data_IF_503013253635
#
_entry.id   IF_503013253635
#
_cell.length_a   1.000
_cell.length_b   1.000
_cell.length_c   1.000
_cell.angle_alpha   90.00
_cell.angle_beta   90.00
_cell.angle_gamma   90.00
#
_symmetry.space_group_name_H-M   'P 1'
#
loop_
_entity.id
_entity.type
_entity.pdbx_description
1 polymer ?
#
# COMPACT_ATOMS: atom_id res chain seq x y z
N UNK A 1 -5.34 -28.79 5.56
CA UNK A 1 -4.22 -28.10 3.94
C UNK A 1 -3.24 -27.16 4.45
N UNK A 2 -3.54 -26.28 5.29
CA UNK A 2 -2.63 -25.17 5.34
C UNK A 2 -1.50 -25.22 6.56
N UNK A 3 0.20 -25.03 5.87
CA UNK A 3 1.33 -25.33 5.96
C UNK A 3 1.57 -24.20 7.38
N UNK A 4 1.64 -22.89 6.81
CA UNK A 4 2.64 -21.70 7.28
C UNK A 4 1.11 -20.65 6.42
N UNK A 5 0.28 -20.30 7.51
CA UNK A 5 -0.63 -19.25 7.15
C UNK A 5 -0.24 -17.46 6.87
N UNK A 6 1.20 -18.02 7.54
CA UNK A 6 1.86 -16.45 7.29
C UNK A 6 1.87 -15.98 5.77
N UNK A 7 2.55 -17.86 4.77
CA UNK A 7 3.13 -17.53 3.41
C UNK A 7 1.60 -16.82 2.96
N UNK A 8 0.32 -16.98 3.74
CA UNK A 8 -1.05 -16.09 2.29
C UNK A 8 -1.18 -14.98 2.55
N UNK A 9 -0.36 -14.58 3.68
CA UNK A 9 -0.66 -13.05 4.30
C UNK A 9 -0.73 -12.22 2.87
N UNK A 10 -1.58 -11.13 3.06
CA UNK A 10 -1.20 -9.78 2.05
C UNK A 10 0.16 -9.02 2.11
N UNK A 11 0.46 -8.73 3.90
CA UNK A 11 1.51 -8.27 4.54
C UNK A 11 2.63 -8.88 3.96
N UNK A 12 3.06 -10.36 3.47
CA UNK A 12 3.67 -11.10 3.95
C UNK A 12 4.51 -10.51 2.48
N UNK A 13 6.04 -10.27 2.79
CA UNK A 13 7.35 -10.05 1.51
C UNK A 13 7.73 -11.60 1.38
N UNK A 14 7.79 -12.18 0.60
CA UNK A 14 8.31 -13.47 0.19
C UNK A 14 9.92 -13.50 0.21
N UNK A 15 10.97 -14.38 -0.17
CA UNK A 15 11.82 -14.43 0.14
C UNK A 15 12.78 -14.15 -1.41
N UNK A 16 12.09 -14.28 -2.39
CA UNK A 16 12.46 -13.81 -3.31
C UNK A 16 10.77 -13.64 -4.44
N UNK A 17 10.96 -12.68 -5.03
CA UNK A 17 10.16 -11.97 -5.78
C UNK A 17 9.88 -12.24 -7.02
N UNK A 18 8.86 -12.83 -7.51
CA UNK A 18 8.61 -13.47 -9.16
C UNK A 18 8.34 -12.34 -10.02
N UNK A 19 8.62 -12.29 -10.86
CA UNK A 19 8.13 -11.63 -12.23
C UNK A 19 8.28 -9.89 -11.72
N UNK A 20 9.46 -9.99 -11.20
CA UNK A 20 10.26 -8.18 -10.87
C UNK A 20 11.69 -8.39 -10.91
N UNK A 21 12.22 -8.67 -11.64
CA UNK A 21 13.69 -8.66 -11.47
C UNK A 21 14.23 -7.70 -12.47
N UNK A 22 13.49 -7.25 -13.36
CA UNK A 22 13.98 -6.20 -13.96
C UNK A 22 13.68 -4.64 -13.00
N UNK A 23 12.71 -4.66 -12.36
CA UNK A 23 12.39 -3.57 -11.25
C UNK A 23 13.76 -3.37 -10.33
N UNK A 24 13.40 -4.77 -9.49
CA UNK A 24 14.42 -5.18 -8.48
C UNK A 24 16.12 -4.53 -8.64
N UNK A 25 16.22 -4.97 -10.32
CA UNK A 25 17.73 -4.78 -10.32
C UNK A 25 17.75 -2.86 -10.53
N UNK A 26 16.75 -2.58 -11.53
CA UNK A 26 17.07 -1.27 -11.40
C UNK A 26 16.76 -0.39 -10.17
N UNK A 27 15.94 -0.69 -8.79
CA UNK A 27 15.84 -0.16 -7.85
C UNK A 27 17.12 -0.23 -6.77
N UNK A 28 17.43 -1.41 -6.92
CA UNK A 28 18.86 -1.65 -6.47
C UNK A 28 20.03 -1.20 -6.89
N UNK A 29 20.35 -0.78 -8.24
CA UNK A 29 21.33 0.60 -8.75
C UNK A 29 20.84 2.02 -8.40
N UNK A 30 19.40 1.73 -8.25
CA UNK A 30 19.47 3.69 -7.66
C UNK A 30 19.56 3.82 -6.08
N UNK A 31 19.81 2.68 -5.26
CA UNK A 31 20.22 2.53 -4.22
C UNK A 31 21.55 1.95 -3.97
N UNK A 32 22.30 1.42 -4.60
CA UNK A 32 23.65 0.88 -4.59
C UNK A 32 24.20 1.76 -4.11
N UNK A 33 24.66 3.59 -4.07
CA UNK A 33 25.04 4.46 -3.12
C UNK A 33 25.27 4.42 -1.87
N UNK A 34 24.10 3.98 -1.25
CA UNK A 34 23.89 3.93 0.06
C UNK A 34 24.84 2.86 1.02
N UNK A 35 25.31 1.63 0.19
CA UNK A 35 26.73 0.77 0.61
C UNK A 35 27.60 1.47 0.98
N UNK A 36 27.87 2.23 -0.15
CA UNK A 36 29.41 3.72 0.37
C UNK A 36 29.13 4.32 1.28
N UNK A 37 27.57 4.77 1.92
CA UNK A 37 27.45 5.71 3.04
C UNK A 37 27.11 7.12 2.16
N UNK A 38 26.71 7.00 0.85
CA UNK A 38 26.39 8.46 0.55
C UNK A 38 24.84 8.20 0.38
N UNK A 39 24.06 9.29 -0.09
CA UNK A 39 22.63 9.30 -0.22
C UNK A 39 22.47 8.11 -1.45
N UNK A 40 21.51 7.52 -1.57
CA UNK A 40 20.65 7.13 -2.41
C UNK A 40 19.67 7.71 -3.36
N UNK A 41 19.74 8.03 -4.68
CA UNK A 41 18.30 8.42 -5.25
C UNK A 41 17.13 8.25 -4.88
N UNK A 42 16.12 9.34 -4.62
CA UNK A 42 15.01 9.17 -4.07
C UNK A 42 14.12 8.25 -5.79
N UNK A 43 12.91 7.73 -5.31
CA UNK A 43 12.37 6.96 -6.00
C UNK A 43 11.04 7.02 -6.27
N UNK A 44 10.07 7.21 -6.73
CA UNK A 44 8.42 6.97 -7.18
C UNK A 44 8.43 6.19 -7.96
N UNK A 45 7.69 5.07 -7.37
CA UNK A 45 6.86 3.96 -7.97
C UNK A 45 5.76 3.87 -8.24
N UNK A 46 4.92 4.10 -9.36
CA UNK A 46 3.58 3.47 -9.37
C UNK A 46 2.67 2.67 -10.27
N UNK A 47 1.57 2.60 -10.63
CA UNK A 47 0.87 1.28 -11.07
C UNK A 47 -0.56 0.95 -10.01
N UNK A 48 -1.31 0.34 -10.72
CA UNK A 48 -2.63 -0.33 -10.39
C UNK A 48 -2.60 -0.85 -8.69
N UNK A 49 -3.43 -1.00 -7.87
CA UNK A 49 -3.44 -1.88 -6.99
C UNK A 49 -3.29 -3.13 -7.59
N UNK A 50 -2.76 -4.48 -6.40
CA UNK A 50 -2.29 -5.36 -6.90
C UNK A 50 -1.18 -5.98 -7.89
N UNK A 51 -0.86 -4.80 -8.14
CA UNK A 51 0.94 -4.75 -8.93
C UNK A 51 1.87 -5.40 -8.60
N UNK A 52 2.21 -5.01 -6.92
CA UNK A 52 3.12 -6.03 -6.01
C UNK A 52 4.14 -4.27 -5.59
N UNK A 53 3.81 -3.44 -6.03
CA UNK A 53 4.55 -2.17 -5.82
C UNK A 53 5.25 -1.60 -4.17
N UNK A 54 4.11 -1.90 -3.39
CA UNK A 54 5.01 -2.47 -1.36
C UNK A 54 5.53 -3.88 -1.33
N UNK A 55 5.17 -4.34 -2.13
CA UNK A 55 6.13 -5.95 -2.07
C UNK A 55 7.74 -5.53 -2.08
N UNK A 56 7.61 -5.21 -3.40
CA UNK A 56 8.63 -4.75 -4.10
C UNK A 56 9.48 -3.85 -2.99
N UNK A 57 9.06 -2.65 -3.29
CA UNK A 57 9.86 -1.26 -2.28
C UNK A 57 10.03 -2.03 -0.95
N UNK A 58 9.48 -2.87 -0.33
CA UNK A 58 9.80 -3.25 1.15
C UNK A 58 10.86 -4.30 0.87
N UNK A 59 11.12 -5.55 0.13
CA UNK A 59 11.56 -6.05 -0.19
C UNK A 59 13.14 -5.90 -0.38
N UNK A 60 12.93 -4.81 -1.61
CA UNK A 60 14.64 -4.09 -1.68
C UNK A 60 15.20 -3.39 -1.00
N UNK A 61 14.10 -2.59 -0.08
CA UNK A 61 14.63 -2.22 1.35
C UNK A 61 15.03 -3.27 2.51
N UNK A 62 14.50 -4.02 2.48
CA UNK A 62 14.78 -5.19 3.59
C UNK A 62 15.80 -6.01 3.11
N UNK A 63 16.45 -6.75 1.65
CA UNK A 63 17.51 -7.03 0.93
C UNK A 63 18.92 -5.47 0.87
N UNK A 64 18.81 -4.32 1.36
CA UNK A 64 19.86 -3.49 1.73
C UNK A 64 20.28 -3.62 2.96
N UNK A 65 19.05 -3.11 4.31
CA UNK A 65 19.54 -3.64 5.33
C UNK A 65 19.89 -4.92 5.97
N UNK A 66 19.70 -5.61 5.12
CA UNK A 66 20.41 -7.15 5.13
C UNK A 66 21.84 -7.13 4.84
N UNK A 67 22.16 -6.26 3.82
CA UNK A 67 23.53 -6.44 3.07
C UNK A 67 24.43 -5.45 3.62
N UNK A 68 24.22 -4.22 4.04
CA UNK A 68 24.70 -3.12 4.91
C UNK A 68 24.69 -2.44 6.48
N UNK A 69 25.55 -2.43 7.11
CA UNK A 69 25.31 -2.73 8.65
C UNK A 69 25.00 -1.10 9.01
N UNK A 70 24.95 0.07 8.42
CA UNK A 70 24.59 1.12 8.43
C UNK A 70 23.71 1.79 8.05
N UNK A 71 22.69 1.09 7.62
CA UNK A 71 21.62 1.48 7.04
C UNK A 71 20.38 0.66 7.70
N UNK A 72 19.49 1.80 8.06
CA UNK A 72 17.95 1.46 8.46
C UNK A 72 17.04 1.71 7.82
N UNK A 73 16.34 0.70 7.39
CA UNK A 73 14.93 0.58 6.79
C UNK A 73 13.66 1.49 7.90
N UNK A 74 12.20 2.01 7.15
CA UNK A 74 11.31 2.49 7.54
C UNK A 74 10.30 2.82 6.41
N UNK A 75 9.16 1.91 6.90
CA UNK A 75 7.71 1.66 6.80
C UNK A 75 6.81 2.47 7.23
N UNK A 76 5.84 3.41 6.09
CA UNK A 76 4.56 3.85 6.39
C UNK A 76 3.73 3.69 5.08
N UNK A 77 2.32 3.46 5.83
CA UNK A 77 1.40 3.50 4.68
C UNK A 77 0.70 4.87 5.12
N UNK A 78 0.20 5.82 4.28
CA UNK A 78 0.14 7.01 4.46
C UNK A 78 -1.84 7.51 4.79
N UNK A 79 -2.23 5.82 3.73
CA UNK A 79 -3.80 5.75 4.25
C UNK A 79 -4.32 5.43 5.39
N UNK A 80 -3.93 4.72 5.91
CA UNK A 80 -3.49 4.73 7.74
C UNK A 80 -3.08 6.06 8.54
N UNK A 81 -2.05 6.45 8.06
CA UNK A 81 -1.37 7.41 8.94
C UNK A 81 -1.25 8.71 8.11
N UNK A 82 -2.12 9.93 7.67
CA UNK A 82 -1.86 10.93 6.87
C UNK A 82 -1.21 11.89 7.16
N UNK A 83 -1.00 11.98 8.36
CA UNK A 83 -0.91 13.37 9.57
C UNK A 83 1.31 13.74 9.09
N UNK A 84 1.44 14.66 9.45
CA UNK A 84 2.92 14.55 9.12
C UNK A 84 3.93 14.05 10.97
N UNK A 85 3.01 14.55 12.11
CA UNK A 85 3.36 13.47 12.83
C UNK A 85 2.95 12.27 13.28
N UNK A 86 1.79 11.30 12.29
CA UNK A 86 1.48 9.88 12.37
C UNK A 86 2.68 9.13 11.16
N UNK A 87 3.36 9.74 10.69
CA UNK A 87 3.35 9.06 9.55
C UNK A 87 5.04 9.27 10.08
N UNK A 88 5.73 10.29 10.41
CA UNK A 88 7.32 10.25 11.53
C UNK A 88 7.09 9.27 12.41
N UNK A 89 5.52 9.07 13.60
CA UNK A 89 6.34 8.20 14.68
C UNK A 89 6.03 6.83 14.19
N UNK A 90 5.29 6.94 13.12
CA UNK A 90 5.53 5.38 12.78
C UNK A 90 6.63 5.06 11.85
N UNK A 91 7.43 5.95 10.88
CA UNK A 91 8.39 5.30 10.32
C UNK A 91 9.71 5.48 12.09
N UNK A 92 9.85 6.33 12.31
CA UNK A 92 10.50 5.98 13.81
C UNK A 92 10.40 5.07 14.80
N UNK A 93 9.18 4.75 14.89
CA UNK A 93 8.90 3.25 15.62
C UNK A 93 9.03 1.53 14.77
N UNK A 94 9.07 2.07 13.09
CA UNK A 94 9.51 0.75 12.42
C UNK A 94 11.01 0.75 12.68
N UNK A 95 11.92 1.79 12.21
CA UNK A 95 12.98 2.21 12.64
C UNK A 95 13.50 1.62 13.81
N UNK A 96 12.76 1.07 15.16
CA UNK A 96 13.10 1.18 16.25
C UNK A 96 13.79 2.22 17.04
N UNK A 97 13.59 3.56 16.60
CA UNK A 97 14.25 4.77 17.11
C UNK A 97 12.91 5.85 17.91
N UNK A 98 11.48 5.51 17.92
CA UNK A 98 11.10 5.87 18.61
C UNK A 98 9.82 5.76 19.73
N UNK A 99 10.70 4.71 20.37
CA UNK A 99 10.23 4.36 21.56
C UNK A 99 10.06 5.14 22.67
N UNK A 100 10.72 6.78 22.72
CA UNK A 100 10.60 7.71 23.29
C UNK A 100 9.49 8.84 23.18
N UNK A 101 9.29 8.40 22.01
CA UNK A 101 8.33 9.49 21.26
C UNK A 101 6.66 9.14 21.53
N UNK A 102 5.93 10.52 22.35
CA UNK A 102 4.62 9.91 21.93
C UNK A 102 4.21 11.11 20.91
N UNK A 103 3.25 9.76 20.02
CA UNK A 103 2.61 10.23 19.00
C UNK A 103 1.56 11.69 19.18
N UNK A 104 1.22 12.10 20.40
CA UNK A 104 0.25 12.98 20.39
C UNK A 104 0.69 14.58 20.90
N UNK A 105 2.00 14.31 21.58
CA UNK A 105 3.16 15.83 21.44
C UNK A 105 4.30 16.00 21.45
N UNK A 106 4.75 14.75 20.70
CA UNK A 106 5.95 15.02 20.04
C UNK A 106 5.96 16.10 18.79
N UNK A 107 6.73 16.82 18.42
CA UNK A 107 6.87 18.06 17.32
C UNK A 107 7.56 17.64 15.87
N UNK A 108 7.30 17.59 14.83
CA UNK A 108 7.81 17.13 13.55
C UNK A 108 8.97 16.98 13.60
N UNK A 109 9.60 18.36 13.87
CA UNK A 109 11.14 18.91 14.13
C UNK A 109 12.23 18.29 15.03
N UNK A 110 11.51 17.34 15.82
CA UNK A 110 12.27 16.63 17.06
C UNK A 110 12.45 15.03 16.31
N UNK A 111 11.56 14.58 15.56
CA UNK A 111 11.15 13.32 14.96
C UNK A 111 12.58 13.65 13.58
N UNK A 112 12.75 14.94 13.00
CA UNK A 112 13.46 14.80 11.72
C UNK A 112 14.89 15.12 12.37
N UNK A 113 15.11 15.96 13.60
CA UNK A 113 16.41 16.19 14.18
C UNK A 113 16.69 14.03 14.39
N UNK A 114 15.79 13.72 15.11
CA UNK A 114 16.63 12.53 15.43
C UNK A 114 17.02 11.80 14.05
N UNK A 115 16.66 11.68 12.98
CA UNK A 115 17.01 10.96 12.47
C UNK A 115 18.41 11.41 11.36
N UNK A 116 18.07 12.90 11.71
CA UNK A 116 19.58 13.92 10.80
C UNK A 116 21.02 13.58 12.28
N UNK A 117 20.23 13.00 13.17
CA UNK A 117 21.77 12.78 14.05
C UNK A 117 21.84 11.71 14.29
N UNK A 118 21.34 10.68 13.52
CA UNK A 118 22.04 9.37 13.29
C UNK A 118 22.89 9.33 12.24
N UNK A 119 24.07 8.18 12.40
CA UNK A 119 25.29 8.52 11.51
C UNK A 119 24.90 7.06 10.70
N UNK A 120 23.67 6.35 10.38
CA UNK A 120 22.91 5.27 9.61
C UNK A 120 22.17 5.84 8.26
N UNK A 121 22.47 5.40 7.19
CA UNK A 121 21.63 5.90 6.12
C UNK A 121 20.02 5.21 6.42
N UNK A 122 19.47 6.28 5.89
CA UNK A 122 17.71 5.71 6.09
C UNK A 122 16.98 5.36 4.59
N UNK A 123 16.47 4.68 4.42
CA UNK A 123 15.70 4.15 3.31
C UNK A 123 14.00 4.26 3.97
N UNK A 124 13.47 5.10 3.16
CA UNK A 124 12.19 5.47 4.05
C UNK A 124 10.82 5.39 2.95
N UNK A 125 10.08 4.42 2.77
CA UNK A 125 9.25 3.82 2.21
C UNK A 125 7.98 4.18 2.87
N UNK A 126 7.64 5.17 1.75
CA UNK A 126 6.12 6.04 1.62
C UNK A 126 4.97 5.76 0.86
N UNK A 127 4.50 4.81 1.85
CA UNK A 127 3.08 4.49 0.40
C UNK A 127 1.78 4.68 1.01
N UNK A 128 1.59 4.90 -0.67
CA UNK A 128 0.15 5.50 -0.78
C UNK A 128 0.42 6.90 0.00
N UNK A 129 1.58 7.66 -0.84
CA UNK A 129 1.86 8.97 -0.24
C UNK A 129 1.05 9.81 -0.90
N UNK A 130 0.37 9.82 -2.24
CA UNK A 130 -0.31 10.95 -2.80
C UNK A 130 -2.44 11.00 -1.63
N UNK A 131 -2.17 10.44 -0.86
CA UNK A 131 -3.20 10.73 0.71
C UNK A 131 -2.65 11.43 1.57
N UNK A 132 -1.02 11.52 1.86
CA UNK A 132 -0.63 13.10 2.91
C UNK A 132 -0.94 13.89 2.80
N UNK A 133 -1.96 14.34 3.39
CA UNK A 133 -1.87 15.78 4.61
C UNK A 133 -1.36 16.80 3.66
N UNK A 134 0.10 16.80 4.26
CA UNK A 134 0.76 18.11 4.05
C UNK A 134 2.22 17.23 3.32
N UNK A 135 2.30 17.48 1.65
CA UNK A 135 3.17 16.92 1.11
C UNK A 135 4.61 17.72 1.19
N UNK A 136 4.59 18.53 2.25
CA UNK A 136 5.97 19.10 2.56
C UNK A 136 6.97 18.47 3.18
N UNK A 137 6.27 17.66 3.95
CA UNK A 137 6.93 16.44 4.57
C UNK A 137 7.96 15.30 3.61
N UNK A 138 7.62 15.69 2.38
CA UNK A 138 8.53 15.14 1.05
C UNK A 138 9.79 15.89 1.22
N UNK A 139 9.36 17.05 1.27
CA UNK A 139 10.68 18.26 0.62
C UNK A 139 11.48 17.79 1.88
N UNK A 140 10.82 17.93 3.29
CA UNK A 140 11.65 18.14 4.46
C UNK A 140 12.26 16.68 4.48
N UNK A 141 12.06 15.75 4.15
CA UNK A 141 12.79 14.11 4.20
C UNK A 141 13.89 14.13 3.00
N UNK A 142 13.69 15.17 1.72
CA UNK A 142 14.69 15.20 0.99
C UNK A 142 15.52 15.96 1.33
N UNK A 143 15.20 16.76 2.02
CA UNK A 143 16.88 18.30 2.68
C UNK A 143 17.76 17.68 3.58
N UNK A 144 17.23 16.26 4.30
CA UNK A 144 17.96 15.47 5.11
C UNK A 144 18.93 14.63 4.48
N UNK A 145 20.63 14.61 4.48
CA UNK A 145 21.56 14.19 3.47
C UNK A 145 21.23 12.72 3.55
N UNK A 146 20.97 12.03 4.98
CA UNK A 146 21.43 10.79 5.19
C UNK A 146 19.86 9.91 5.00
N UNK A 147 18.74 10.06 4.48
CA UNK A 147 17.65 9.69 3.83
C UNK A 147 17.52 9.77 2.09
N UNK A 148 16.89 8.32 2.00
CA UNK A 148 16.92 8.40 1.01
C UNK A 148 15.45 7.63 0.14
N UNK A 149 14.08 8.07 0.06
CA UNK A 149 12.77 7.95 -0.11
C UNK A 149 12.30 7.33 -1.66
N UNK A 150 11.50 6.21 -0.57
CA UNK A 150 10.68 5.77 -1.79
C UNK A 150 9.39 5.94 -1.41
N UNK A 151 8.81 6.47 -2.79
CA UNK A 151 7.17 7.27 -2.37
C UNK A 151 6.73 5.78 -3.33
N UNK A 152 5.27 5.69 -3.01
CA UNK A 152 4.62 4.64 -3.87
C UNK A 152 3.35 5.33 -4.19
N UNK A 153 2.84 5.45 -4.88
CA UNK A 153 1.24 6.22 -5.03
C UNK A 153 0.50 4.99 -6.21
N UNK A 154 -0.71 5.73 -6.62
CA UNK A 154 -1.21 4.59 -7.74
C UNK A 154 -0.96 5.25 -9.22
N UNK A 155 -0.94 6.58 -9.11
CA UNK A 155 -1.05 7.85 -10.48
C UNK A 155 0.23 8.57 -10.43
N UNK A 156 1.24 9.32 -10.82
CA UNK A 156 2.00 10.04 -11.19
C UNK A 156 1.09 11.28 -11.12
N UNK A 157 0.39 11.33 -12.17
CA UNK A 157 0.01 12.66 -12.77
C UNK A 157 -1.05 13.03 -11.73
N UNK A 158 -1.86 12.41 -11.01
CA UNK A 158 -2.95 12.65 -9.76
C UNK A 158 -2.13 12.62 -8.95
N UNK A 159 -1.25 12.47 -8.50
CA UNK A 159 -0.48 12.99 -6.98
C UNK A 159 0.42 14.23 -7.16
N UNK A 160 0.86 14.54 -8.48
CA UNK A 160 1.85 15.93 -8.92
C UNK A 160 0.64 17.06 -9.14
N UNK A 161 -0.54 16.53 -9.31
CA UNK A 161 -1.43 17.56 -9.48
C UNK A 161 -2.08 18.28 -8.10
N UNK A 162 -1.68 17.79 -6.83
CA UNK A 162 -1.86 17.90 -5.58
C UNK A 162 -0.88 18.69 -4.89
N UNK A 163 0.60 18.56 -5.67
CA UNK A 163 1.55 19.21 -5.15
C UNK A 163 1.89 21.16 -5.31
N UNK A 164 2.57 21.19 -4.02
CA UNK A 164 3.05 22.72 -4.49
C UNK A 164 3.99 22.53 -5.72
N UNK A 165 4.48 23.47 -6.04
CA UNK A 165 6.16 23.96 -7.04
C UNK A 165 7.35 23.07 -6.25
N UNK A 166 7.14 23.11 -4.86
CA UNK A 166 8.59 23.38 -4.16
C UNK A 166 8.38 21.42 -4.17
N UNK A 167 7.51 20.71 -3.45
CA UNK A 167 7.44 19.36 -3.69
C UNK A 167 7.10 18.62 -4.78
N UNK A 168 6.58 19.13 -6.10
CA UNK A 168 6.63 18.70 -7.04
C UNK A 168 7.76 18.56 -7.38
N UNK A 169 8.96 19.55 -7.79
CA UNK A 169 10.48 19.72 -8.33
C UNK A 169 11.14 18.71 -7.39
N UNK A 170 10.81 18.18 -6.29
CA UNK A 170 11.68 17.19 -5.33
C UNK A 170 11.14 15.98 -6.10
N UNK A 171 9.73 15.46 -6.48
CA UNK A 171 8.97 14.10 -6.69
C UNK A 171 9.53 14.16 -8.49
N UNK A 172 9.53 15.09 -8.99
CA UNK A 172 9.96 15.56 -10.72
C UNK A 172 11.51 14.92 -10.84
N UNK A 173 12.49 15.18 -9.48
CA UNK A 173 13.64 14.82 -9.80
C UNK A 173 13.93 13.04 -9.30
N UNK A 174 13.21 12.45 -8.41
CA UNK A 174 13.07 10.90 -8.36
C UNK A 174 12.77 10.12 -9.29
N UNK A 175 13.56 9.06 -9.54
CA UNK A 175 13.66 7.94 -10.22
C UNK A 175 12.32 7.39 -10.58
N UNK A 176 11.74 7.34 -11.45
CA UNK A 176 10.30 7.08 -11.75
C UNK A 176 10.89 5.36 -12.22
N UNK A 177 9.47 4.93 -11.69
CA UNK A 177 9.57 2.55 -11.70
C UNK A 177 8.01 2.90 -11.52
N UNK A 178 7.37 2.29 -12.83
CA UNK A 178 5.87 2.23 -13.28
C UNK A 178 6.23 0.43 -13.20
N UNK A 179 4.97 0.44 -12.28
CA UNK A 179 4.71 -1.41 -12.38
C UNK A 179 2.81 -1.83 -12.91
N UNK A 180 3.15 -2.51 -14.25
CA UNK A 180 2.14 -3.34 -14.93
C UNK A 180 1.21 -4.08 -14.15
N UNK A 181 0.07 -4.40 -14.42
CA UNK A 181 -0.58 -5.62 -13.71
C UNK A 181 -0.34 -6.75 -14.01
N UNK A 182 -0.40 -8.33 -13.66
CA UNK A 182 0.69 -9.42 -13.84
C UNK A 182 0.19 -9.63 -14.80
N UNK A 183 0.34 -10.45 -15.93
CA UNK A 183 -0.63 -11.99 -16.62
C UNK A 183 -1.16 -12.62 -15.64
N UNK A 184 -1.84 -13.56 -16.54
CA UNK A 184 -1.68 -14.63 -15.78
C UNK A 184 -0.78 -16.38 -15.61
N UNK A 185 0.28 -15.95 -16.48
CA UNK A 185 1.23 -16.57 -16.13
C UNK A 185 1.99 -16.25 -15.22
N UNK A 186 2.34 -14.80 -14.62
CA UNK A 186 3.01 -14.24 -13.76
C UNK A 186 2.39 -14.67 -12.56
N UNK A 187 0.74 -14.51 -12.23
CA UNK A 187 0.18 -14.62 -11.55
C UNK A 187 0.22 -16.30 -10.99
N UNK A 188 0.32 -17.25 -12.16
CA UNK A 188 -0.07 -18.31 -11.74
C UNK A 188 1.76 -19.12 -11.26
N UNK A 189 2.52 -18.34 -11.45
CA UNK A 189 3.89 -18.33 -10.70
C UNK A 189 3.80 -17.50 -9.12
N UNK A 190 3.38 -16.92 -9.32
CA UNK A 190 3.26 -16.30 -8.05
C UNK A 190 2.43 -17.10 -6.89
N UNK A 191 1.52 -17.35 -7.25
CA UNK A 191 0.24 -18.13 -6.90
C UNK A 191 1.08 -19.75 -6.30
N UNK A 192 1.86 -20.18 -7.38
CA UNK A 192 2.62 -21.58 -7.03
C UNK A 192 3.71 -20.99 -6.00
N UNK A 193 4.45 -20.22 -6.10
CA UNK A 193 5.53 -20.17 -4.48
C UNK A 193 4.88 -19.90 -3.73
N UNK A 194 3.64 -19.35 -2.91
CA UNK A 194 2.95 -18.70 -2.10
C UNK A 194 2.35 -20.04 -1.23
N UNK A 195 1.65 -21.25 -2.75
CA UNK A 195 1.47 -22.68 -2.53
C UNK A 195 2.31 -23.36 -1.74
N UNK A 196 3.59 -23.48 -1.92
CA UNK A 196 4.73 -24.32 -1.78
C UNK A 196 5.20 -23.60 -0.43
N UNK A 197 4.95 -22.60 -0.10
CA UNK A 197 5.36 -22.35 1.17
C UNK A 197 4.13 -22.51 2.56
N UNK A 198 3.49 -22.13 1.87
CA UNK A 198 2.31 -22.01 2.61
C UNK A 198 1.33 -23.31 2.62
N UNK A 199 0.78 -24.22 1.88
CA UNK A 199 0.37 -25.42 1.87
C UNK A 199 1.02 -26.51 1.79
N UNK A 200 0.37 -27.61 2.28
CA UNK A 200 0.93 -29.25 1.97
C UNK A 200 0.94 -29.14 0.63
N UNK A 201 2.37 -30.59 0.12
CA UNK A 201 2.03 -30.76 -0.96
C UNK A 201 1.04 -31.46 -2.01
N UNK A 202 1.13 -30.76 -3.21
CA UNK A 202 -0.15 -31.87 -3.49
C UNK A 202 -1.51 -30.85 -3.69
N UNK A 203 -1.47 -30.64 -2.44
CA UNK A 203 -2.76 -28.92 -2.06
C UNK A 203 -3.54 -29.15 -3.33
N UNK A 204 -2.85 -28.09 -4.25
CA UNK A 204 -3.37 -27.99 -5.50
C UNK A 204 -2.82 -28.19 -6.67
N UNK A 205 -3.53 -28.58 -7.73
CA UNK A 205 -3.27 -28.60 -8.84
C UNK A 205 -2.74 -27.60 -9.60
N UNK A 206 -2.29 -27.78 -10.98
CA UNK A 206 -1.98 -26.79 -11.94
C UNK A 206 -2.94 -25.90 -12.61
N UNK A 207 -4.22 -26.57 -12.59
CA UNK A 207 -5.67 -26.37 -13.43
C UNK A 207 -6.04 -24.95 -12.01
N UNK A 208 -6.00 -25.32 -10.75
CA UNK A 208 -7.05 -24.52 -10.19
C UNK A 208 -5.85 -23.37 -9.73
N UNK A 209 -4.74 -23.63 -9.68
CA UNK A 209 -3.75 -22.21 -9.36
C UNK A 209 -4.01 -21.44 -10.51
N UNK A 210 -4.26 -21.66 -12.23
CA UNK A 210 -4.26 -20.77 -12.83
C UNK A 210 -5.79 -20.42 -13.26
N UNK A 211 -7.01 -20.83 -12.96
CA UNK A 211 -8.25 -20.64 -12.09
C UNK A 211 -8.27 -19.47 -11.34
N UNK A 212 -7.40 -19.43 -10.20
CA UNK A 212 -7.00 -18.54 -9.26
C UNK A 212 -6.91 -17.21 -10.14
N UNK A 213 -5.75 -17.37 -10.66
CA UNK A 213 -5.08 -16.10 -11.78
C UNK A 213 -5.96 -15.54 -12.56
N UNK A 214 -6.90 -16.19 -13.68
CA UNK A 214 -7.88 -15.80 -14.48
C UNK A 214 -8.78 -14.83 -13.17
N UNK A 215 -9.41 -15.38 -12.55
CA UNK A 215 -10.12 -15.05 -11.39
C UNK A 215 -9.70 -13.47 -11.30
N UNK A 216 -8.42 -13.58 -10.94
CA UNK A 216 -7.91 -11.99 -10.39
C UNK A 216 -7.52 -11.42 -10.98
N UNK A 217 -8.07 -11.33 -12.31
CA UNK A 217 -7.45 -10.18 -13.23
C UNK A 217 -6.44 -9.32 -13.65
N UNK A 218 -4.87 -10.08 -12.92
CA UNK A 218 -3.84 -9.40 -12.95
C UNK A 218 -3.56 -9.01 -11.31
N UNK A 219 -4.34 -9.00 -10.62
CA UNK A 219 -4.32 -7.90 -8.88
C UNK A 219 -3.46 -9.45 -8.05
N UNK A 220 -2.80 -9.83 -7.61
CA UNK A 220 -1.92 -10.45 -7.18
C UNK A 220 -2.17 -10.38 -5.71
N UNK A 221 -3.17 -9.08 -4.89
CA UNK A 221 -3.55 -9.51 -3.71
C UNK A 221 -4.66 -9.86 -4.04
N UNK A 222 -5.39 -10.11 -4.58
CA UNK A 222 -7.14 -10.68 -5.03
C UNK A 222 -6.29 -12.30 -5.45
N UNK A 223 -5.77 -12.66 -6.00
CA UNK A 223 -5.06 -14.01 -6.29
C UNK A 223 -4.59 -15.03 -4.86
N UNK A 224 -3.55 -14.05 -4.29
CA UNK A 224 -3.87 -14.66 -2.61
C UNK A 224 -4.40 -14.44 -1.93
N UNK A 225 -5.87 -14.06 -1.87
CA UNK A 225 -6.90 -13.86 -0.82
C UNK A 225 -8.22 -14.75 -1.85
N UNK A 226 -7.76 -14.98 -2.53
CA UNK A 226 -8.80 -16.17 -3.30
C UNK A 226 -8.31 -17.58 -2.81
N UNK A 227 -6.66 -17.61 -3.03
CA UNK A 227 -6.13 -18.97 -2.66
C UNK A 227 -6.11 -19.52 -1.08
N UNK A 228 -6.24 -18.03 -0.40
CA UNK A 228 -6.20 -18.64 0.78
C UNK A 228 -7.36 -19.05 1.51
N UNK A 229 -8.75 -18.25 0.91
CA UNK A 229 -10.05 -18.99 1.51
C UNK A 229 -10.29 -19.99 0.92
N UNK A 230 -9.86 -20.10 -0.35
CA UNK A 230 -9.82 -21.73 -1.10
C UNK A 230 -9.48 -22.81 -0.01
N UNK A 231 -8.17 -22.67 0.34
CA UNK A 231 -7.74 -23.45 1.39
C UNK A 231 -8.41 -23.34 2.58
N UNK A 232 -8.64 -22.56 3.74
CA UNK A 232 -9.55 -22.25 4.70
C UNK A 232 -10.97 -22.96 4.61
N UNK A 233 -11.05 -22.94 2.97
CA UNK A 233 -12.56 -23.65 3.05
C UNK A 233 -12.56 -25.04 2.88
N UNK A 234 -11.22 -25.60 2.32
CA UNK A 234 -10.91 -26.94 1.92
C UNK A 234 -11.10 -27.59 3.42
N UNK A 235 -9.98 -26.72 4.14
CA UNK A 235 -9.53 -27.27 5.55
C UNK A 235 -11.07 -27.44 5.98
N UNK A 236 -11.90 -26.55 6.28
CA UNK A 236 -13.49 -26.14 6.29
C UNK A 236 -14.09 -27.87 6.55
N UNK A 237 -14.42 -27.99 5.23
CA UNK A 237 -14.60 -29.36 4.70
C UNK A 237 -14.32 -30.79 4.31
N UNK A 238 -12.65 -30.55 5.11
CA UNK A 238 -12.02 -31.62 5.54
C UNK A 238 -11.50 -32.41 4.17
N UNK A 239 -11.25 -31.70 3.32
CA UNK A 239 -10.45 -31.45 2.18
C UNK A 239 -9.33 -31.68 1.99
N UNK A 240 -8.87 -33.14 1.19
CA UNK A 240 -7.65 -32.88 1.09
C UNK A 240 -6.47 -31.95 -0.23
N UNK A 241 -7.31 -31.41 -1.18
CA UNK A 241 -6.97 -31.11 -2.38
C UNK A 241 -8.07 -29.63 -2.42
N UNK A 242 -7.31 -28.43 -2.91
CA UNK A 242 -8.19 -27.77 -4.22
C UNK A 242 -8.94 -27.93 -5.19
N UNK A 243 -9.79 -27.28 -5.65
CA UNK A 243 -10.58 -27.39 -6.88
C UNK A 243 -10.81 -26.18 -7.74
N UNK A 244 -11.11 -25.99 -8.40
CA UNK A 244 -11.85 -24.38 -8.95
C UNK A 244 -12.69 -24.19 -8.62
N UNK A 245 -13.81 -25.33 -8.49
CA UNK A 245 -15.52 -25.19 -8.04
C UNK A 245 -14.98 -24.32 -6.48
N UNK A 246 -14.20 -24.52 -5.65
CA UNK A 246 -13.59 -24.26 -4.29
C UNK A 246 -13.24 -22.69 -4.53
N UNK A 247 -12.14 -22.42 -5.55
CA UNK A 247 -12.38 -20.57 -5.94
C UNK A 247 -13.07 -20.51 -6.09
N UNK A 248 -14.43 -20.91 -7.08
CA UNK A 248 -15.79 -19.84 -7.41
C UNK A 248 -16.56 -19.91 -6.17
N UNK A 249 -16.46 -20.89 -5.26
CA UNK A 249 -17.46 -20.45 -3.79
C UNK A 249 -16.78 -19.48 -2.89
N UNK A 250 -15.74 -19.18 -3.09
CA UNK A 250 -14.64 -18.17 -2.51
C UNK A 250 -14.85 -17.33 -2.49
N UNK A 251 -15.06 -16.73 -4.72
CA UNK A 251 -14.54 -15.85 -5.70
C UNK A 251 -15.19 -14.15 -4.81
N UNK A 252 -16.67 -14.10 -4.64
CA UNK A 252 -16.97 -12.52 -3.94
C UNK A 252 -16.47 -12.89 -2.52
N UNK A 253 -16.24 -13.41 -2.04
CA UNK A 253 -16.47 -13.38 -0.29
C UNK A 253 -14.95 -13.16 0.17
N UNK A 254 -13.75 -13.16 -1.29
CA UNK A 254 -12.55 -12.54 -1.08
C UNK A 254 -12.20 -11.81 -1.29
N UNK A 255 -13.57 -11.20 -3.08
CA UNK A 255 -13.03 -9.52 -3.05
C UNK A 255 -13.86 -8.73 -2.09
N UNK A 256 -15.04 -9.29 -1.41
CA UNK A 256 -15.48 -8.43 0.10
C UNK A 256 -14.73 -8.83 1.04
N UNK A 257 -13.89 -9.43 1.20
CA UNK A 257 -12.53 -9.37 1.73
C UNK A 257 -11.22 -8.48 1.82
N UNK A 258 -11.01 -8.79 0.76
CA UNK A 258 -10.32 -7.19 0.23
C UNK A 258 -10.46 -5.85 0.24
N UNK A 259 -12.03 -5.95 -0.28
CA UNK A 259 -12.79 -4.43 0.22
C UNK A 259 -12.22 -4.25 1.57
N UNK A 260 -12.90 -5.24 2.12
CA UNK A 260 -12.95 -4.84 4.05
C UNK A 260 -11.43 -4.60 4.33
N UNK A 261 -10.33 -5.15 4.50
CA UNK A 261 -8.95 -4.60 4.63
C UNK A 261 -8.66 -3.49 4.22
N UNK A 262 -9.12 -3.14 2.81
CA UNK A 262 -8.72 -1.36 2.43
C UNK A 262 -9.35 -0.24 3.42
N UNK A 263 -10.94 -0.82 3.87
CA UNK A 263 -11.73 -0.11 4.82
C UNK A 263 -11.26 -0.20 6.13
N UNK A 264 -10.32 -1.17 6.95
CA UNK A 264 -9.68 -1.41 8.35
C UNK A 264 -8.44 -0.68 7.89
N UNK A 265 -8.06 -0.26 6.96
CA UNK A 265 -6.53 0.44 7.18
C UNK A 265 -7.01 1.86 6.80
N UNK A 266 -8.14 2.83 6.93
CA UNK A 266 -8.87 3.89 6.87
C UNK A 266 -8.19 4.96 7.79
N UNK A 267 -7.62 6.02 7.78
CA UNK A 267 -7.70 6.89 8.93
C UNK A 267 -9.18 7.37 9.50
N UNK A 268 -9.13 7.67 10.33
CA UNK A 268 -10.79 8.34 11.10
C UNK A 268 -11.46 8.96 10.28
N UNK A 269 -11.01 10.17 9.84
CA UNK A 269 -11.63 10.98 8.74
C UNK A 269 -12.22 9.86 7.30
N UNK A 270 -11.09 9.50 6.91
CA UNK A 270 -11.45 8.49 5.21
C UNK A 270 -12.37 7.41 5.80
N UNK A 271 -12.60 6.71 6.89
CA UNK A 271 -13.33 5.83 7.43
C UNK A 271 -15.03 6.53 6.99
N UNK A 272 -14.80 7.42 8.33
CA UNK A 272 -16.14 8.61 8.41
C UNK A 272 -16.84 9.25 6.69
N UNK A 273 -16.09 9.23 6.32
CA UNK A 273 -16.74 9.42 4.42
C UNK A 273 -17.02 8.18 4.36
N UNK A 274 -16.54 7.22 3.87
CA UNK A 274 -17.01 5.86 3.59
C UNK A 274 -18.35 5.26 4.32
N UNK A 275 -18.06 5.47 5.55
CA UNK A 275 -19.41 5.20 6.17
C UNK A 275 -20.24 5.97 6.51
N UNK A 276 -20.33 7.08 5.36
CA UNK A 276 -21.34 7.93 5.24
C UNK A 276 -22.06 7.75 3.57
N UNK A 277 -21.35 7.13 3.23
CA UNK A 277 -21.92 7.23 1.84
C UNK A 277 -22.36 5.10 2.01
N UNK A 278 -21.84 4.77 2.67
CA UNK A 278 -22.44 3.54 2.72
C UNK A 278 -23.73 3.29 3.53
N UNK A 279 -24.00 4.44 4.48
CA UNK A 279 -25.02 4.36 5.02
C UNK A 279 -26.40 4.82 4.44
N UNK A 280 -25.93 5.78 3.01
CA UNK A 280 -26.89 6.33 1.88
C UNK A 280 -27.16 5.95 1.23
N UNK A 281 -26.24 4.85 0.59
CA UNK A 281 -26.33 4.08 -0.35
C UNK A 281 -25.74 4.88 -1.93
N UNK A 282 -26.43 6.31 -2.05
CA UNK A 282 -26.21 6.97 -2.72
C UNK A 282 -25.87 8.67 -2.14
N UNK A 283 -25.04 9.25 -2.25
CA UNK A 283 -25.27 10.44 -1.81
C UNK A 283 -24.67 11.65 -2.45
N UNK A 284 -25.30 13.18 -2.72
CA UNK A 284 -24.77 14.09 -3.29
C UNK A 284 -23.42 14.84 -2.50
N UNK A 285 -22.40 15.01 -3.06
CA UNK A 285 -20.75 15.42 -2.55
C UNK A 285 -21.65 16.63 -1.64
N UNK A 286 -22.64 17.56 -1.78
CA UNK A 286 -23.15 19.06 -0.68
C UNK A 286 -23.36 18.22 0.71
N UNK A 287 -24.32 16.94 0.41
CA UNK A 287 -24.84 16.25 1.57
C UNK A 287 -23.74 15.78 2.34
N UNK A 288 -22.73 14.36 1.84
CA UNK A 288 -21.81 14.12 2.08
C UNK A 288 -20.87 14.78 3.22
N UNK A 289 -20.70 16.15 2.54
CA UNK A 289 -19.67 17.18 3.00
C UNK A 289 -20.61 17.81 4.83
N UNK A 290 -22.10 17.68 4.38
CA UNK A 290 -23.00 18.42 5.39
C UNK A 290 -22.82 17.31 6.78
N UNK A 291 -23.08 15.96 5.98
CA UNK A 291 -23.16 15.03 6.92
C UNK A 291 -21.73 14.85 7.45
N UNK A 292 -20.70 14.76 6.94
CA UNK A 292 -19.24 14.56 7.57
C UNK A 292 -19.17 15.97 8.60
N UNK A 293 -19.41 16.97 8.78
CA UNK A 293 -19.23 18.35 9.67
C UNK A 293 -20.05 17.99 10.94
N UNK A 294 -21.08 17.14 10.04
CA UNK A 294 -21.90 17.09 11.47
C UNK A 294 -21.38 15.72 12.64
N UNK A 295 -20.81 14.96 12.41
CA UNK A 295 -20.45 13.82 12.59
C UNK A 295 -18.64 13.79 13.40
N UNK A 296 -18.07 15.04 13.36
CA UNK A 296 -17.46 15.33 13.26
C UNK A 296 -16.53 16.49 14.34
N UNK A 297 -15.82 16.95 15.13
CA UNK A 297 -15.41 17.79 16.20
C UNK A 297 -14.23 18.96 15.60
N UNK A 298 -13.59 18.13 14.62
CA UNK A 298 -12.66 18.47 14.20
C UNK A 298 -12.25 18.28 12.56
N UNK A 299 -13.36 19.32 11.86
CA UNK A 299 -13.68 18.69 10.01
C UNK A 299 -12.30 19.01 9.54
N UNK A 300 -12.06 18.09 8.55
CA UNK A 300 -10.93 18.45 7.62
C UNK A 300 -11.17 19.55 6.30
N UNK A 301 -10.90 20.37 5.68
CA UNK A 301 -10.88 21.43 4.74
C UNK A 301 -11.20 20.41 3.92
N UNK A 302 -11.84 21.12 2.94
CA UNK A 302 -13.02 20.62 1.80
C UNK A 302 -12.11 20.16 0.55
N UNK A 303 -10.57 20.63 0.33
CA UNK A 303 -9.27 20.11 -0.47
C UNK A 303 -9.15 18.62 0.32
N UNK A 304 -8.62 18.77 1.27
CA UNK A 304 -7.92 17.52 1.87
C UNK A 304 -9.53 16.49 1.46
N UNK A 305 -10.57 16.73 2.30
CA UNK A 305 -11.77 15.53 2.15
C UNK A 305 -11.98 15.02 0.50
N UNK A 306 -11.82 15.57 -0.76
CA UNK A 306 -11.46 15.26 -2.25
C UNK A 306 -10.66 14.71 -1.92
N UNK A 307 -9.00 15.15 -1.43
CA UNK A 307 -8.36 14.23 -1.91
C UNK A 307 -8.22 12.76 -1.21
N UNK A 308 -9.19 12.72 0.33
CA UNK A 308 -10.00 11.44 0.45
C UNK A 308 -10.99 10.75 -0.25
N UNK A 309 -11.39 11.05 -0.88
CA UNK A 309 -12.61 10.84 -1.81
C UNK A 309 -12.27 10.33 -3.01
N UNK A 310 -11.18 10.75 -3.72
CA UNK A 310 -10.41 10.50 -4.32
C UNK A 310 -9.52 9.07 -4.36
N UNK A 311 -8.82 9.01 -3.06
CA UNK A 311 -8.06 8.07 -2.91
C UNK A 311 -9.04 6.90 -2.47
N UNK A 312 -10.41 6.77 -1.85
CA UNK A 312 -11.30 5.82 -1.89
C UNK A 312 -11.80 5.50 -2.88
N UNK A 313 -12.11 6.11 -4.34
CA UNK A 313 -12.10 5.79 -5.49
C UNK A 313 -11.20 5.25 -6.26
N UNK A 314 -9.74 5.19 -6.00
CA UNK A 314 -9.00 4.58 -6.42
C UNK A 314 -8.81 2.72 -5.72
N UNK A 315 -9.18 2.88 -4.25
CA UNK A 315 -9.23 1.59 -3.74
C UNK A 315 -10.95 0.96 -4.29
N UNK A 316 -11.30 1.56 -4.87
CA UNK A 316 -12.69 0.80 -5.18
C UNK A 316 -13.42 0.69 -4.16
N UNK A 317 -13.53 1.72 -3.28
CA UNK A 317 -14.44 1.76 -1.88
C UNK A 317 -15.44 2.16 -2.57
N UNK A 318 -15.87 3.41 -3.32
CA UNK A 318 -16.93 4.18 -3.49
C UNK A 318 -16.52 4.60 -5.10
N UNK A 319 -17.23 4.80 -5.74
CA UNK A 319 -17.95 5.47 -7.05
C UNK A 319 -17.88 6.81 -7.42
N UNK A 320 -17.43 7.38 -8.26
CA UNK A 320 -18.18 9.18 -8.40
C UNK A 320 -18.98 8.96 -9.57
N UNK A 321 -20.17 9.11 -9.73
CA UNK A 321 -20.65 9.85 -10.86
C UNK A 321 -20.93 11.13 -10.91
N UNK A 322 -20.29 11.87 -12.16
CA UNK A 322 -20.81 13.42 -12.90
C UNK A 322 -19.01 14.07 -11.93
N UNK A 323 -18.90 15.43 -12.92
CA UNK A 323 -17.85 15.83 -12.90
C UNK A 323 -18.06 17.45 -11.68
N UNK A 324 -18.75 17.59 -11.93
CA UNK A 324 -19.40 19.37 -11.50
C UNK A 324 -20.32 19.11 -10.10
N UNK A 325 -21.17 19.97 -10.40
CA UNK A 325 -22.62 20.68 -9.19
C UNK A 325 -23.29 19.48 -9.12
N UNK A 326 -23.52 18.41 -9.73
CA UNK A 326 -24.21 17.10 -9.38
C UNK A 326 -23.79 15.92 -9.19
N UNK A 327 -22.09 16.21 -8.41
CA UNK A 327 -20.99 15.02 -8.16
C UNK A 327 -21.72 14.09 -7.13
N UNK A 328 -22.36 12.70 -7.17
CA UNK A 328 -22.59 11.72 -6.29
C UNK A 328 -21.31 10.52 -6.36
N UNK A 329 -21.57 9.98 -5.17
CA UNK A 329 -21.00 9.18 -4.50
C UNK A 329 -21.69 8.23 -4.21
N UNK A 330 -21.60 6.66 -4.82
CA UNK A 330 -22.05 5.43 -4.11
C UNK A 330 -21.14 3.92 -3.99
N UNK A 331 -21.61 3.26 -3.27
CA UNK A 331 -21.05 2.12 -2.64
C UNK A 331 -20.31 1.53 -4.26
N UNK A 332 -19.26 0.85 -4.35
CA UNK A 332 -18.97 -0.26 -4.94
C UNK A 332 -19.38 -1.64 -4.19
N UNK A 333 -20.06 -2.11 -4.51
CA UNK A 333 -20.29 -3.86 -4.13
C UNK A 333 -18.95 -4.33 -4.36
N UNK A 334 -18.70 -5.49 -3.33
CA UNK A 334 -17.70 -6.39 -3.78
C UNK A 334 -17.60 -7.44 -5.15
#
# INVERSE_FOLDING_TARGET
MIRDARALRDNFVPADLEHRNAEIGHLSSLLKPIEGGEAGSDILITGPSGAGKTTLARFVANELERATLDVRTAYVNCLSNSTNAAVLHTLMRDAGLGLDFDRASTPVHEYLARIEAQNEQFVIVLDEVDVLEDPSLIAMLYDIDNVTTMMICVSEDAFLSTLDMRVESRVRAAASVTLEKYRDDELADIIRARVDHGLVPGAVDEATIKHIADRAAGDARLAITKLRRAAQLADLQELDALSPGLVDDVADGAAGEVHERNVERLSTHKRLLYDIVKRHGEVSSTDLHAAYEEHISAPKSKATRRRYLGALERYRLIEQEGATRGTRYRLVEP
#
